data_IF_441228152407
#
_entry.id   IF_441228152407
#
_cell.length_a   1.000
_cell.length_b   1.000
_cell.length_c   1.000
_cell.angle_alpha   90.00
_cell.angle_beta   90.00
_cell.angle_gamma   90.00
#
_symmetry.space_group_name_H-M   'P 1'
#
loop_
_entity.id
_entity.type
_entity.pdbx_description
1 polymer ?
#
# COMPACT_ATOMS: atom_id res chain seq x y z
N UNK A 1 -0.97 31.54 -39.18
CA UNK A 1 0.13 30.27 -38.37
C UNK A 1 -1.54 29.87 -37.67
N UNK A 2 -0.80 27.92 -38.20
CA UNK A 2 -2.27 27.37 -37.77
C UNK A 2 -1.75 26.53 -36.57
N UNK A 3 -3.07 26.22 -36.23
CA UNK A 3 -2.66 26.20 -34.36
C UNK A 3 -3.25 24.74 -34.64
N UNK A 4 -2.76 23.61 -34.67
CA UNK A 4 -2.95 22.78 -34.49
C UNK A 4 -3.18 22.03 -33.15
N UNK A 5 -3.98 21.38 -32.50
CA UNK A 5 -5.07 21.40 -31.48
C UNK A 5 -4.95 19.82 -31.16
N UNK A 6 -3.72 19.05 -30.50
CA UNK A 6 -3.36 18.02 -30.18
C UNK A 6 -4.33 17.49 -29.22
N UNK A 7 -5.38 16.21 -29.20
CA UNK A 7 -5.66 16.21 -28.17
C UNK A 7 -4.68 15.06 -26.95
N UNK A 8 -4.61 15.74 -25.85
CA UNK A 8 -4.23 15.33 -24.76
C UNK A 8 -4.99 14.12 -23.98
N UNK A 9 -4.20 13.22 -24.06
CA UNK A 9 -5.30 11.60 -22.92
C UNK A 9 -4.88 12.10 -21.71
N UNK A 10 -5.55 12.69 -21.13
CA UNK A 10 -5.49 12.87 -19.77
C UNK A 10 -6.34 11.74 -18.80
N UNK A 11 -5.39 10.60 -18.58
CA UNK A 11 -5.27 9.39 -17.72
C UNK A 11 -4.21 8.59 -18.37
N UNK A 12 -3.17 9.24 -19.34
CA UNK A 12 -2.03 8.56 -19.35
C UNK A 12 -0.97 8.33 -17.92
N UNK A 13 -0.59 7.10 -17.47
CA UNK A 13 0.23 7.26 -16.04
C UNK A 13 -0.83 8.04 -14.78
N UNK A 14 -2.41 7.78 -14.69
CA UNK A 14 -3.38 7.77 -13.47
C UNK A 14 -2.86 6.19 -13.02
N UNK A 15 -2.44 6.30 -11.49
CA UNK A 15 -1.90 4.88 -10.45
C UNK A 15 -3.39 4.32 -10.59
N UNK A 16 -3.73 3.13 -10.49
CA UNK A 16 -4.51 2.20 -10.83
C UNK A 16 -5.33 2.44 -9.15
N UNK A 17 -6.15 2.61 -9.39
CA UNK A 17 -7.75 2.97 -8.47
C UNK A 17 -8.70 2.27 -8.65
N UNK A 18 -9.18 1.37 -8.28
CA UNK A 18 -10.44 0.37 -8.19
C UNK A 18 -11.57 1.47 -7.26
N UNK A 19 -12.28 2.29 -7.39
CA UNK A 19 -13.34 2.83 -6.74
C UNK A 19 -12.82 3.46 -5.30
N UNK A 20 -11.97 4.07 -5.77
CA UNK A 20 -11.18 4.85 -4.45
C UNK A 20 -10.53 4.41 -3.79
N UNK A 21 -10.43 2.33 -3.75
CA UNK A 21 -8.85 1.56 -3.10
C UNK A 21 -7.53 1.58 -4.34
N UNK A 22 -6.28 2.18 -3.81
CA UNK A 22 -5.11 2.13 -4.41
C UNK A 22 -4.01 1.42 -4.60
N UNK A 23 -3.98 0.83 -5.73
CA UNK A 23 -3.16 0.11 -5.86
C UNK A 23 -3.00 -1.31 -4.40
N UNK A 24 -1.54 -1.32 -3.81
CA UNK A 24 -1.50 -2.21 -2.71
C UNK A 24 -2.55 -2.67 -1.47
N UNK A 25 -3.42 -1.71 -1.83
CA UNK A 25 -4.74 -1.98 -0.67
C UNK A 25 -5.77 -2.87 -1.36
N UNK A 26 -5.92 -3.01 -2.70
CA UNK A 26 -6.55 -4.23 -3.58
C UNK A 26 -5.86 -5.51 -3.08
N UNK A 27 -4.48 -5.57 -3.25
CA UNK A 27 -3.96 -7.20 -2.69
C UNK A 27 -4.15 -6.86 -1.39
N UNK A 28 -4.52 -6.45 -0.34
CA UNK A 28 -4.91 -6.69 1.08
C UNK A 28 -5.76 -7.02 1.17
N UNK A 29 -6.81 -6.50 0.32
CA UNK A 29 -8.07 -7.32 0.47
C UNK A 29 -8.25 -8.46 0.21
N UNK A 30 -8.02 -8.63 -1.38
CA UNK A 30 -7.93 -9.86 -1.81
C UNK A 30 -7.09 -11.17 -0.95
N UNK A 31 -6.18 -10.55 -0.04
CA UNK A 31 -5.20 -11.73 1.14
C UNK A 31 -6.15 -12.15 2.05
N UNK A 32 -6.82 -10.94 2.21
CA UNK A 32 -7.55 -10.76 3.51
C UNK A 32 -8.76 -11.39 3.45
N UNK A 33 -9.85 -11.71 2.25
CA UNK A 33 -10.73 -12.63 1.80
C UNK A 33 -10.10 -14.25 1.69
N UNK A 34 -8.56 -14.45 1.21
CA UNK A 34 -8.32 -15.92 1.24
C UNK A 34 -8.46 -16.45 2.50
N UNK A 35 -7.73 -15.55 3.58
CA UNK A 35 -7.09 -15.23 4.98
C UNK A 35 -8.53 -16.20 5.89
N UNK A 36 -10.18 -14.85 5.73
CA UNK A 36 -11.22 -15.46 6.62
C UNK A 36 -11.60 -16.59 6.05
N UNK A 37 -11.37 -16.60 4.33
CA UNK A 37 -12.02 -18.40 4.34
C UNK A 37 -11.15 -19.27 4.79
N UNK A 38 -9.70 -19.02 5.30
CA UNK A 38 -9.06 -19.83 6.22
C UNK A 38 -10.01 -20.15 7.66
N UNK A 39 -9.47 -18.58 8.07
CA UNK A 39 -10.20 -18.79 9.71
C UNK A 39 -11.43 -19.68 9.78
N UNK A 40 -12.61 -19.57 8.77
CA UNK A 40 -13.82 -19.89 8.66
C UNK A 40 -13.16 -21.96 8.46
N UNK A 41 -13.04 -21.96 7.94
CA UNK A 41 -12.50 -23.97 7.68
C UNK A 41 -11.86 -24.15 8.73
N UNK A 42 -11.09 -23.08 9.99
CA UNK A 42 -10.75 -23.46 11.04
C UNK A 42 -11.50 -23.93 12.05
N UNK A 43 -12.34 -22.70 11.94
CA UNK A 43 -13.35 -22.60 13.30
C UNK A 43 -14.47 -23.67 12.90
N UNK A 44 -14.83 -24.77 11.26
CA UNK A 44 -15.94 -25.39 11.23
C UNK A 44 -15.33 -26.11 12.16
N UNK A 45 -14.03 -26.96 11.55
CA UNK A 45 -13.60 -28.15 12.12
C UNK A 45 -12.79 -28.30 13.50
N UNK A 46 -12.90 -27.01 14.34
CA UNK A 46 -13.28 -27.22 15.69
C UNK A 46 -14.71 -27.56 16.13
N UNK A 47 -15.42 -27.48 15.15
CA UNK A 47 -16.75 -27.86 15.64
C UNK A 47 -17.66 -26.69 16.18
N UNK A 48 -17.32 -25.68 15.48
CA UNK A 48 -18.29 -24.46 16.29
C UNK A 48 -19.67 -24.11 15.77
N UNK A 49 -20.69 -23.84 15.91
CA UNK A 49 -21.72 -23.56 14.81
C UNK A 49 -21.74 -22.79 14.00
N UNK A 50 -22.59 -23.59 12.74
CA UNK A 50 -22.44 -22.62 11.83
C UNK A 50 -22.69 -20.55 11.45
N UNK A 51 -23.73 -20.54 12.56
CA UNK A 51 -24.08 -19.50 13.00
C UNK A 51 -23.15 -18.63 13.66
N UNK A 52 -22.29 -19.21 14.66
CA UNK A 52 -21.40 -18.63 15.10
C UNK A 52 -20.49 -18.21 14.92
N UNK A 53 -19.73 -18.83 13.59
CA UNK A 53 -18.63 -18.82 12.91
C UNK A 53 -19.25 -17.71 11.59
N UNK A 54 -20.11 -17.41 11.02
CA UNK A 54 -20.68 -17.09 9.89
C UNK A 54 -21.14 -15.28 11.36
N UNK A 55 -21.05 -14.95 12.13
CA UNK A 55 -21.48 -13.86 12.72
C UNK A 55 -19.88 -13.43 12.94
N UNK A 56 -18.82 -13.98 13.59
CA UNK A 56 -17.41 -13.61 13.54
C UNK A 56 -17.12 -13.40 12.48
N UNK A 57 -17.43 -13.90 11.54
CA UNK A 57 -16.35 -13.54 10.25
C UNK A 57 -17.27 -12.46 9.38
N UNK A 58 -18.41 -12.14 9.82
CA UNK A 58 -19.65 -11.09 9.26
C UNK A 58 -18.59 -9.76 10.17
N UNK A 59 -18.55 -9.66 11.27
CA UNK A 59 -18.22 -8.98 12.18
C UNK A 59 -16.70 -8.50 11.58
N UNK A 60 -15.80 -9.77 11.99
CA UNK A 60 -14.50 -9.11 11.51
C UNK A 60 -14.17 -9.02 10.31
N UNK A 61 -14.70 -9.65 8.96
CA UNK A 61 -14.50 -9.06 7.91
C UNK A 61 -15.22 -7.61 7.46
N UNK A 62 -16.06 -7.24 8.07
CA UNK A 62 -16.39 -5.70 7.81
C UNK A 62 -15.60 -4.57 8.44
N UNK A 63 -15.22 -5.37 9.70
CA UNK A 63 -14.43 -4.48 10.32
C UNK A 63 -12.94 -4.62 9.88
N UNK A 64 -12.63 -5.03 9.03
CA UNK A 64 -11.02 -5.54 8.47
C UNK A 64 -11.06 -4.80 7.24
N UNK A 65 -12.15 -4.68 5.94
CA UNK A 65 -12.70 -3.85 5.21
C UNK A 65 -12.83 -2.45 5.27
N UNK A 66 -13.32 -2.56 6.26
CA UNK A 66 -13.39 -0.63 6.96
C UNK A 66 -12.57 -0.15 7.24
N UNK A 67 -11.35 -0.52 8.23
CA UNK A 67 -9.52 -0.71 8.12
C UNK A 67 -8.98 -0.33 7.01
N UNK A 68 -8.84 -1.26 5.75
CA UNK A 68 -8.56 -1.17 4.63
C UNK A 68 -8.82 0.13 3.67
N UNK A 69 -9.81 0.31 3.50
CA UNK A 69 -10.14 1.63 2.87
C UNK A 69 -10.34 2.46 4.22
N UNK A 70 -10.45 2.64 5.12
CA UNK A 70 -9.35 4.35 6.00
C UNK A 70 -8.43 4.21 5.84
N UNK A 71 -7.16 2.96 5.69
CA UNK A 71 -5.84 3.22 5.36
C UNK A 71 -5.62 3.32 4.05
N UNK A 72 -6.45 3.22 3.14
CA UNK A 72 -6.56 3.53 1.03
C UNK A 72 -6.62 5.20 1.27
N UNK A 73 -7.35 5.91 2.33
CA UNK A 73 -7.82 7.33 2.16
C UNK A 73 -6.67 7.68 3.00
N UNK A 74 -6.30 7.09 4.19
CA UNK A 74 -5.39 7.93 4.59
C UNK A 74 -3.78 8.46 4.48
N UNK A 75 -3.12 7.52 3.52
CA UNK A 75 -1.81 6.83 3.08
C UNK A 75 -1.76 6.74 1.35
N UNK A 76 -2.76 6.49 0.41
CA UNK A 76 -2.98 6.39 -0.73
C UNK A 76 -2.19 5.32 -1.27
N UNK A 77 -1.20 5.73 -2.62
CA UNK A 77 -0.85 4.35 -3.10
C UNK A 77 0.90 4.13 -2.80
N UNK A 78 1.26 5.01 -2.34
CA UNK A 78 2.77 5.30 -1.78
C UNK A 78 2.87 5.51 -0.27
N UNK A 79 1.82 5.89 0.29
CA UNK A 79 2.18 6.55 1.93
C UNK A 79 2.46 5.74 3.13
N UNK A 80 1.90 4.25 2.87
CA UNK A 80 2.91 3.22 3.53
C UNK A 80 3.77 2.93 3.75
N UNK A 81 4.49 3.02 2.16
CA UNK A 81 5.66 2.94 1.89
C UNK A 81 6.84 3.80 2.24
N UNK A 82 6.24 4.68 2.47
CA UNK A 82 6.89 6.38 2.71
C UNK A 82 6.96 6.22 4.32
N UNK A 83 5.85 6.06 4.73
CA UNK A 83 5.84 5.94 6.24
C UNK A 83 6.62 4.53 7.04
N UNK A 84 7.02 3.64 6.26
CA UNK A 84 7.80 2.90 6.95
C UNK A 84 9.10 2.90 6.05
N UNK A 85 9.40 3.26 5.05
CA UNK A 85 10.37 3.81 5.10
C UNK A 85 11.27 5.15 5.99
N UNK A 86 10.61 6.20 6.40
CA UNK A 86 10.48 7.30 7.52
C UNK A 86 10.72 6.60 8.35
N UNK A 87 10.67 5.09 9.00
CA UNK A 87 10.81 4.08 10.24
C UNK A 87 12.37 4.01 10.05
N UNK A 88 12.39 3.56 9.15
CA UNK A 88 13.87 2.70 8.93
C UNK A 88 14.53 3.94 8.72
N UNK A 89 15.03 4.88 8.54
CA UNK A 89 15.70 5.95 8.21
C UNK A 89 16.43 6.24 9.72
N UNK A 90 18.02 6.66 9.55
CA UNK A 90 18.73 6.62 11.04
C UNK A 90 18.76 8.06 11.54
N UNK A 91 18.45 8.51 13.04
CA UNK A 91 18.49 9.81 13.34
C UNK A 91 19.75 10.92 12.87
N UNK A 92 20.52 10.45 12.81
CA UNK A 92 21.29 11.54 11.88
C UNK A 92 22.29 10.80 10.88
N UNK A 93 23.17 11.21 9.77
CA UNK A 93 24.08 10.49 9.16
C UNK A 93 25.19 11.84 9.34
N UNK A 94 26.20 11.15 10.05
CA UNK A 94 27.83 11.85 10.35
C UNK A 94 28.26 11.64 9.17
N UNK A 95 28.85 12.74 8.71
CA UNK A 95 29.76 12.31 8.48
C UNK A 95 31.00 13.12 8.23
N UNK A 96 32.19 12.35 8.76
CA UNK A 96 33.29 12.66 9.04
C UNK A 96 34.39 13.31 8.09
N UNK A 97 34.57 13.15 7.36
CA UNK A 97 35.79 13.21 6.14
C UNK A 97 34.65 13.95 4.72
N UNK A 98 35.63 15.11 4.39
CA UNK A 98 35.26 15.52 3.12
C UNK A 98 35.92 15.05 1.56
N UNK A 99 36.28 14.06 1.89
CA UNK A 99 37.35 12.86 0.93
C UNK A 99 36.26 12.24 -0.38
N UNK A 100 35.06 12.34 0.27
CA UNK A 100 34.11 11.62 -0.60
C UNK A 100 33.67 12.87 -1.61
N UNK A 101 33.44 14.24 -1.06
CA UNK A 101 33.46 15.09 -2.26
C UNK A 101 34.48 15.75 -3.21
N UNK A 102 35.65 15.37 -2.23
CA UNK A 102 36.56 16.27 -2.84
C UNK A 102 37.30 15.43 -4.16
N UNK A 103 37.08 13.74 -3.92
CA UNK A 103 37.62 13.09 -4.84
C UNK A 103 37.53 13.15 -6.16
N UNK A 104 36.03 13.47 -6.27
CA UNK A 104 35.58 13.68 -7.52
C UNK A 104 35.44 14.57 -8.43
N UNK A 105 36.76 15.76 -7.88
CA UNK A 105 37.12 16.80 -8.78
C UNK A 105 38.03 16.14 -9.51
N UNK A 106 38.67 15.46 -9.22
CA UNK A 106 39.72 14.75 -9.99
C UNK A 106 39.60 13.69 -11.17
N UNK A 107 38.55 13.26 -11.75
CA UNK A 107 37.66 12.19 -12.09
C UNK A 107 38.16 12.86 -13.45
N UNK A 108 37.68 14.52 -13.41
CA UNK A 108 37.87 15.22 -14.64
C UNK A 108 38.57 15.71 -15.48
N UNK A 109 39.73 15.69 -15.40
CA UNK A 109 40.92 16.02 -15.99
C UNK A 109 41.92 14.71 -17.03
#
# INVERSE_FOLDING_TARGET
MSNNIYPINKGINKSIEFKGLKAQYIWYLGGGIVLLMAVFAGLYILGLPSLLCMAILGITGTAFVMKVYSLSHKYGEYGMMKALARRQLPRAVKMYSRKVFCAQEKIKE
#
